data_IF_620864602542
#
_entry.id   IF_620864602542
#
_cell.length_a   1.000
_cell.length_b   1.000
_cell.length_c   1.000
_cell.angle_alpha   90.00
_cell.angle_beta   90.00
_cell.angle_gamma   90.00
#
_symmetry.space_group_name_H-M   'P 1'
#
loop_
_entity.id
_entity.type
_entity.pdbx_description
1 polymer ?
#
# COMPACT_ATOMS: atom_id res chain seq x y z
N UNK A 1 10.21 -0.29 2.21
CA UNK A 1 9.04 1.22 1.94
C UNK A 1 8.47 0.64 0.68
N UNK A 2 6.96 0.77 0.75
CA UNK A 2 5.69 0.40 -0.41
C UNK A 2 5.61 1.86 -0.77
N UNK A 3 5.68 2.25 -2.09
CA UNK A 3 5.38 3.23 -2.41
C UNK A 3 4.33 2.97 -3.78
N UNK A 4 3.34 3.77 -3.78
CA UNK A 4 2.45 3.97 -4.86
C UNK A 4 2.90 3.45 -6.52
N UNK A 5 2.29 2.60 -6.72
CA UNK A 5 3.03 2.20 -8.31
C UNK A 5 2.35 3.16 -9.53
N UNK A 6 1.28 4.37 -9.10
CA UNK A 6 0.83 5.18 -10.21
C UNK A 6 -0.04 6.38 -9.29
N UNK A 7 -0.94 6.80 -10.19
CA UNK A 7 -1.45 7.97 -9.51
C UNK A 7 -2.92 7.33 -9.25
N UNK A 8 -3.79 7.68 -7.93
CA UNK A 8 -5.05 7.69 -7.56
C UNK A 8 -5.27 7.76 -6.62
N UNK A 9 -6.68 7.56 -6.24
CA UNK A 9 -7.18 7.43 -4.78
C UNK A 9 -6.86 6.22 -3.62
N UNK A 10 -6.52 6.50 -2.61
CA UNK A 10 -5.57 4.95 -1.93
C UNK A 10 -6.89 4.41 -1.00
N UNK A 11 -7.07 3.50 -0.97
CA UNK A 11 -8.08 2.46 -0.18
C UNK A 11 -7.43 1.65 0.21
N UNK A 12 -7.24 1.36 0.97
CA UNK A 12 -6.78 0.55 2.61
C UNK A 12 -7.60 -0.91 1.56
N UNK A 13 -6.66 -1.80 2.29
CA UNK A 13 -7.43 -3.59 2.48
C UNK A 13 -7.65 -3.67 4.28
N UNK A 14 -7.98 -4.87 4.38
CA UNK A 14 -8.38 -5.56 5.65
C UNK A 14 -7.39 -5.75 5.78
N UNK A 15 -6.13 -6.30 5.10
CA UNK A 15 -4.79 -6.74 5.68
C UNK A 15 -4.25 -5.65 5.91
N UNK A 16 -3.77 -4.16 6.11
CA UNK A 16 -3.27 -3.32 6.01
C UNK A 16 -3.96 -2.51 7.51
N UNK A 17 -3.02 -3.09 8.31
CA UNK A 17 -2.96 -2.28 9.49
C UNK A 17 -1.55 -3.02 10.21
N UNK A 18 -0.92 -1.95 11.39
CA UNK A 18 -0.44 -1.98 12.22
C UNK A 18 0.27 -3.65 12.82
N UNK A 19 1.75 -3.94 12.85
CA UNK A 19 1.78 -5.42 13.36
C UNK A 19 1.29 -6.56 12.37
N UNK A 20 0.46 -6.69 11.50
CA UNK A 20 0.17 -7.33 9.90
C UNK A 20 1.56 -8.00 9.26
N UNK A 21 1.78 -8.76 9.40
CA UNK A 21 2.73 -9.76 8.06
C UNK A 21 1.86 -9.63 7.11
N UNK A 22 2.87 -9.26 6.64
CA UNK A 22 2.59 -9.39 4.93
C UNK A 22 3.45 -10.16 3.94
N UNK A 23 3.49 -10.71 2.94
CA UNK A 23 4.23 -11.69 1.96
C UNK A 23 4.23 -10.82 0.76
N UNK A 24 5.52 -10.90 0.22
CA UNK A 24 5.97 -10.80 -0.97
C UNK A 24 4.60 -11.02 -2.14
N UNK A 25 4.00 -9.72 -2.54
CA UNK A 25 2.99 -9.68 -3.33
C UNK A 25 1.66 -9.41 -3.07
N UNK A 26 1.47 -9.70 -1.70
CA UNK A 26 -0.09 -9.24 -0.79
C UNK A 26 -0.22 -7.84 -1.21
N UNK A 27 -1.74 -7.69 -1.34
CA UNK A 27 -2.27 -6.85 -2.35
C UNK A 27 -2.21 -5.80 -0.52
N UNK A 28 -1.92 -4.77 -0.35
CA UNK A 28 -2.46 -3.29 0.93
C UNK A 28 -3.71 -2.70 1.14
N UNK A 29 -3.59 -2.53 -0.49
CA UNK A 29 -4.88 -1.20 -1.12
C UNK A 29 -4.45 -1.64 -2.69
N UNK A 30 -5.85 -0.29 -2.85
CA UNK A 30 -5.24 -0.34 -4.42
C UNK A 30 -5.55 1.61 -4.55
N UNK A 31 -5.58 1.62 -5.54
CA UNK A 31 -5.49 3.30 -6.37
C UNK A 31 -6.53 2.81 -7.23
N UNK A 32 -7.42 3.78 -7.20
CA UNK A 32 -8.80 4.40 -8.11
C UNK A 32 -8.26 5.36 -8.70
N UNK A 33 -8.43 5.27 -10.26
CA UNK A 33 -8.29 6.35 -11.05
C UNK A 33 -9.06 6.37 -12.31
N UNK A 34 -9.31 7.62 -12.51
CA UNK A 34 -10.35 7.07 -13.64
C UNK A 34 -11.12 5.81 -14.50
N UNK A 35 -11.85 5.21 -13.39
CA UNK A 35 -12.28 3.84 -13.57
C UNK A 35 -11.67 2.81 -13.80
N UNK A 36 -9.77 2.85 -13.11
CA UNK A 36 -9.30 1.94 -13.46
C UNK A 36 -8.53 1.52 -11.70
N UNK A 37 -8.51 0.38 -11.34
CA UNK A 37 -7.98 -0.15 -10.38
C UNK A 37 -6.85 -0.74 -10.24
N UNK A 38 -6.15 -0.40 -9.01
CA UNK A 38 -4.20 -0.47 -9.33
C UNK A 38 -4.18 -0.72 -8.00
N UNK A 39 -3.61 -2.39 -7.57
CA UNK A 39 -3.41 -2.92 -6.76
C UNK A 39 -2.07 -2.39 -6.22
N UNK A 40 -1.45 -2.11 -5.01
CA UNK A 40 -0.71 -1.38 -3.92
C UNK A 40 -0.24 -2.59 -3.47
N UNK A 41 0.93 -3.10 -3.79
CA UNK A 41 1.55 -4.74 -3.48
C UNK A 41 2.89 -4.36 -2.89
N UNK A 42 2.99 -5.17 -1.63
CA UNK A 42 4.86 -5.52 -1.00
C UNK A 42 5.63 -5.74 -1.70
N UNK A 43 6.76 -5.22 -1.94
CA UNK A 43 8.01 -5.91 -2.53
C UNK A 43 8.61 -7.14 -1.63
N UNK A 44 8.33 -7.30 -0.78
CA UNK A 44 8.76 -7.94 0.01
C UNK A 44 8.16 -8.43 1.49
N UNK A 45 8.29 -9.41 1.66
CA UNK A 45 7.87 -9.97 2.96
C UNK A 45 8.01 -9.57 4.27
N UNK A 46 7.51 -9.54 5.04
CA UNK A 46 7.88 -8.31 6.83
C UNK A 46 6.26 -8.00 6.93
N UNK A 47 6.94 -7.50 8.39
CA UNK A 47 5.76 -7.20 8.94
C UNK A 47 5.45 -5.39 8.81
N UNK A 48 4.31 -5.40 8.17
CA UNK A 48 3.72 -3.81 8.70
C UNK A 48 4.01 -2.99 9.73
N UNK A 49 4.57 -2.16 9.41
CA UNK A 49 4.78 -0.78 10.80
C UNK A 49 4.46 0.11 10.73
N UNK A 50 3.69 0.80 9.45
CA UNK A 50 3.15 1.80 9.30
C UNK A 50 2.77 2.37 8.19
N UNK A 51 1.11 2.65 8.14
CA UNK A 51 0.45 3.20 7.06
C UNK A 51 0.64 4.37 7.03
N UNK A 52 1.30 4.92 5.80
CA UNK A 52 1.66 6.65 5.83
C UNK A 52 1.10 7.23 4.88
N UNK A 53 0.14 6.62 4.06
CA UNK A 53 -1.30 6.80 3.42
C UNK A 53 -2.36 7.08 4.40
N UNK A 54 -3.46 7.60 4.02
CA UNK A 54 -4.46 7.52 4.49
C UNK A 54 -5.64 6.95 4.03
N UNK A 55 -6.63 6.66 4.25
CA UNK A 55 -8.03 6.32 3.09
C UNK A 55 -8.27 7.56 2.49
N UNK A 56 -9.16 7.21 1.17
CA UNK A 56 -9.47 8.61 0.58
C UNK A 56 -8.15 9.44 0.01
N UNK A 57 -6.77 9.43 0.44
CA UNK A 57 -5.76 10.18 0.23
C UNK A 57 -5.33 10.02 -1.36
N UNK A 58 -4.99 11.08 -2.11
CA UNK A 58 -4.79 11.12 -3.62
C UNK A 58 -3.26 11.12 -3.85
N UNK A 59 -3.19 10.28 -4.25
CA UNK A 59 -1.40 9.66 -4.08
C UNK A 59 -0.96 9.71 -5.61
N UNK A 60 0.71 10.33 -5.82
CA UNK A 60 1.23 10.19 -6.96
C UNK A 60 1.97 9.11 -6.62
N UNK A 61 2.43 8.51 -8.41
CA UNK A 61 3.70 7.36 -8.37
C UNK A 61 4.51 8.02 -7.66
N UNK A 62 4.90 7.01 -6.72
CA UNK A 62 6.69 6.71 -5.71
C UNK A 62 6.14 7.07 -4.99
N UNK A 63 4.79 8.01 -4.35
CA UNK A 63 4.53 8.22 -2.98
C UNK A 63 4.55 6.94 -2.30
N UNK A 64 5.58 7.68 -0.91
CA UNK A 64 5.01 6.92 0.11
C UNK A 64 3.84 6.04 0.79
N UNK A 65 3.67 4.68 0.87
CA UNK A 65 2.25 4.05 1.59
C UNK A 65 2.74 3.86 2.22
N UNK A 66 3.54 3.46 2.55
CA UNK A 66 3.22 2.02 3.85
C UNK A 66 5.05 1.87 4.08
N UNK A 67 5.59 1.08 5.55
CA UNK A 67 6.73 0.71 5.74
C UNK A 67 6.69 -0.41 6.36
N UNK A 68 7.88 -1.49 6.20
CA UNK A 68 7.84 -2.98 6.50
C UNK A 68 9.11 -3.20 7.12
N UNK A 69 9.30 -3.91 8.38
CA UNK A 69 10.46 -4.23 8.97
C UNK A 69 10.78 -5.56 8.08
N UNK A 70 11.45 -5.72 7.12
CA UNK A 70 11.79 -7.22 6.30
C UNK A 70 12.26 -7.99 7.75
N UNK A 71 11.63 -9.50 7.34
CA UNK A 71 12.28 -10.95 7.80
C UNK A 71 13.34 -10.98 7.97
#
# INVERSE_FOLDING_TARGET
MIVAPGNGVFQLTALAYHGAFVDEGDEIGVLVSSGTTAAVRSPFSGTLMGVLAHEGERLREGEPVAWLRVA
#
